data_IF_024565291884
#
_entry.id   IF_024565291884
#
_cell.length_a   1.000
_cell.length_b   1.000
_cell.length_c   1.000
_cell.angle_alpha   90.00
_cell.angle_beta   90.00
_cell.angle_gamma   90.00
#
_symmetry.space_group_name_H-M   'P 1'
#
loop_
_entity.id
_entity.type
_entity.pdbx_description
1 polymer ?
#
# COMPACT_ATOMS: atom_id res chain seq x y z
N UNK A 1 25.22 -19.84 4.33
CA UNK A 1 23.83 -18.66 4.58
C UNK A 1 23.95 -18.39 6.24
N UNK A 2 23.52 -17.09 6.33
CA UNK A 2 23.33 -16.48 7.90
C UNK A 2 22.06 -17.13 8.58
N UNK A 3 22.18 -16.33 9.33
CA UNK A 3 20.70 -17.12 10.60
C UNK A 3 19.64 -16.76 9.82
N UNK A 4 19.52 -14.87 9.53
CA UNK A 4 18.78 -13.89 9.11
C UNK A 4 17.70 -14.34 7.85
N UNK A 5 18.84 -15.06 6.92
CA UNK A 5 17.65 -15.23 5.50
C UNK A 5 17.10 -16.56 5.67
N UNK A 6 17.69 -17.39 6.62
CA UNK A 6 16.77 -18.94 6.82
C UNK A 6 15.89 -18.41 7.82
N UNK A 7 16.15 -17.87 8.96
CA UNK A 7 14.48 -17.87 9.18
C UNK A 7 13.80 -16.80 8.66
N UNK A 8 14.01 -16.05 8.19
CA UNK A 8 13.07 -14.84 7.19
C UNK A 8 12.66 -15.33 6.21
N UNK A 9 12.97 -16.66 5.15
CA UNK A 9 12.82 -16.77 3.90
C UNK A 9 12.43 -17.86 3.51
N UNK A 10 12.13 -18.74 4.47
CA UNK A 10 11.29 -20.16 4.59
C UNK A 10 10.24 -20.02 4.29
N UNK A 11 9.50 -21.10 3.74
CA UNK A 11 8.28 -21.66 2.95
C UNK A 11 7.20 -21.11 3.69
N UNK A 12 7.24 -21.42 4.68
CA UNK A 12 5.99 -20.69 6.02
C UNK A 12 6.02 -19.87 6.43
N UNK A 13 6.78 -19.06 6.10
CA UNK A 13 6.60 -17.25 5.78
C UNK A 13 6.86 -17.02 4.41
N UNK A 14 5.95 -17.65 3.87
CA UNK A 14 6.29 -17.34 2.08
C UNK A 14 4.82 -15.86 1.85
N UNK A 15 5.37 -14.77 1.68
CA UNK A 15 4.40 -13.78 1.38
C UNK A 15 4.06 -14.10 -0.50
N UNK A 16 2.74 -13.26 -0.24
CA UNK A 16 2.23 -13.01 -1.58
C UNK A 16 3.51 -12.64 -2.53
N UNK A 17 3.50 -13.21 -4.14
CA UNK A 17 4.29 -12.74 -4.60
C UNK A 17 3.78 -11.77 -5.74
N UNK A 18 5.13 -10.83 -6.21
CA UNK A 18 4.58 -9.52 -6.79
C UNK A 18 3.51 -9.46 -8.24
N UNK A 19 3.52 -10.88 -8.66
CA UNK A 19 3.13 -10.96 -9.79
C UNK A 19 1.28 -11.38 -9.65
N UNK A 20 0.88 -11.65 -8.78
CA UNK A 20 -0.31 -12.16 -8.03
C UNK A 20 -1.02 -10.60 -7.49
N UNK A 21 -0.32 -10.14 -6.67
CA UNK A 21 -0.63 -8.64 -6.68
C UNK A 21 -0.67 -7.92 -7.67
N UNK A 22 -0.02 -7.54 -8.55
CA UNK A 22 -0.10 -6.91 -9.81
C UNK A 22 -1.57 -7.49 -10.40
N UNK A 23 -1.70 -8.71 -10.75
CA UNK A 23 -3.02 -9.00 -11.45
C UNK A 23 -4.65 -9.01 -10.28
N UNK A 24 -3.88 -8.95 -8.58
CA UNK A 24 -5.37 -8.21 -7.85
C UNK A 24 -4.94 -6.72 -8.53
N UNK A 25 -4.48 -5.94 -8.66
CA UNK A 25 -4.51 -4.27 -8.94
C UNK A 25 -4.81 -4.09 -10.37
N UNK A 26 -4.95 -5.23 -11.16
CA UNK A 26 -5.41 -5.17 -12.64
C UNK A 26 -6.54 -4.37 -12.74
N UNK A 27 -7.65 -4.83 -12.18
CA UNK A 27 -8.83 -5.15 -12.32
C UNK A 27 -9.79 -3.84 -11.22
N UNK A 28 -10.73 -3.18 -11.70
CA UNK A 28 -11.08 -2.16 -10.13
C UNK A 28 -12.46 -3.36 -9.14
N UNK A 29 -13.02 -4.30 -9.42
CA UNK A 29 -13.89 -5.01 -9.16
C UNK A 29 -13.06 -6.18 -8.12
N UNK A 30 -11.88 -6.62 -8.40
CA UNK A 30 -10.51 -7.23 -7.91
C UNK A 30 -10.33 -6.23 -6.43
N UNK A 31 -10.17 -5.02 -7.05
CA UNK A 31 -9.47 -4.31 -5.72
C UNK A 31 -10.78 -3.73 -4.47
N UNK A 32 -11.89 -3.43 -5.30
CA UNK A 32 -13.05 -3.37 -4.31
C UNK A 32 -13.64 -4.45 -3.75
N UNK A 33 -13.32 -6.16 -4.26
CA UNK A 33 -13.34 -7.07 -3.65
C UNK A 33 -12.10 -7.40 -2.62
N UNK A 34 -11.04 -7.20 -2.91
CA UNK A 34 -10.53 -7.25 -1.44
C UNK A 34 -10.43 -6.32 -0.79
N UNK A 35 -10.61 -5.42 -1.06
CA UNK A 35 -10.96 -4.13 0.28
C UNK A 35 -12.52 -4.33 0.91
N UNK A 36 -13.87 -4.80 0.63
CA UNK A 36 -14.84 -5.17 0.91
C UNK A 36 -14.83 -6.50 1.24
N UNK A 37 -13.88 -7.57 2.50
CA UNK A 37 -13.72 -8.70 2.32
C UNK A 37 -14.50 -9.20 3.67
N UNK A 38 -15.90 -9.46 3.38
CA UNK A 38 -16.29 -10.56 4.18
C UNK A 38 -15.67 -10.40 6.02
N UNK A 39 -16.15 -9.82 6.95
CA UNK A 39 -15.38 -10.16 8.17
C UNK A 39 -15.35 -11.34 8.62
N UNK A 40 -13.84 -12.01 8.58
CA UNK A 40 -13.64 -13.01 9.05
C UNK A 40 -12.49 -13.03 10.29
N UNK A 41 -12.69 -13.68 11.59
CA UNK A 41 -12.26 -13.54 13.35
C UNK A 41 -10.64 -13.75 12.77
N UNK A 42 -10.49 -15.19 11.99
CA UNK A 42 -9.11 -15.30 11.60
C UNK A 42 -7.80 -14.10 11.44
N UNK A 43 -8.50 -13.04 10.90
CA UNK A 43 -7.62 -11.98 10.24
C UNK A 43 -7.55 -10.98 11.20
N UNK A 44 -6.55 -9.76 11.20
CA UNK A 44 -6.15 -8.45 12.01
C UNK A 44 -7.47 -8.05 11.30
N UNK A 45 -8.11 -7.59 12.56
CA UNK A 45 -9.23 -6.18 12.38
C UNK A 45 -10.33 -6.62 11.29
N UNK A 46 -11.08 -8.18 11.76
CA UNK A 46 -12.06 -8.94 10.68
C UNK A 46 -11.50 -8.60 9.29
N UNK A 47 -10.30 -8.41 8.92
CA UNK A 47 -10.10 -8.34 7.48
C UNK A 47 -10.38 -7.24 6.91
N UNK A 48 -11.04 -6.03 7.38
CA UNK A 48 -11.62 -5.11 7.39
C UNK A 48 -10.36 -3.86 6.25
N UNK A 49 -9.40 -3.58 7.29
CA UNK A 49 -8.31 -2.45 7.13
C UNK A 49 -7.12 -3.52 6.32
N UNK A 50 -6.94 -3.82 4.89
CA UNK A 50 -6.89 -4.49 3.94
C UNK A 50 -5.86 -3.46 2.83
N UNK A 51 -4.27 -3.72 3.15
CA UNK A 51 -3.22 -2.93 1.69
C UNK A 51 -3.11 -4.06 0.80
N UNK A 52 -4.65 -3.84 -0.10
CA UNK A 52 -3.82 -4.82 -1.31
C UNK A 52 -2.37 -4.57 -2.14
N UNK A 53 -1.99 -3.58 -1.99
CA UNK A 53 -0.21 -3.19 -2.49
C UNK A 53 0.94 -4.10 -1.90
N UNK A 54 0.87 -4.07 -0.60
CA UNK A 54 1.65 -4.84 0.12
C UNK A 54 1.10 -6.14 0.61
N UNK A 55 -0.33 -6.77 0.14
CA UNK A 55 -0.81 -7.78 0.52
C UNK A 55 -0.84 -8.41 2.35
N UNK A 56 -1.26 -6.81 2.95
CA UNK A 56 -1.14 -6.95 4.52
C UNK A 56 -2.17 -6.30 5.10
N UNK A 57 -2.81 -7.25 5.97
CA UNK A 57 -3.86 -6.91 7.28
C UNK A 57 -3.23 -6.22 8.56
N UNK A 58 -4.57 -5.41 8.56
CA UNK A 58 -4.32 -4.04 9.52
C UNK A 58 -5.30 -4.50 11.16
N UNK A 59 -4.82 -3.62 12.22
CA UNK A 59 -6.19 -3.66 13.12
C UNK A 59 -7.07 -2.51 13.01
N UNK A 60 -6.27 -1.95 12.65
CA UNK A 60 -7.76 -0.55 12.69
C UNK A 60 -7.08 0.42 11.46
N UNK A 61 -7.68 1.58 11.14
CA UNK A 61 -7.72 2.57 10.29
C UNK A 61 -6.38 3.39 10.51
N UNK A 62 -5.29 4.28 11.64
CA UNK A 62 -4.79 4.57 11.59
C UNK A 62 -3.31 3.69 11.34
N UNK A 63 -3.65 2.77 11.71
CA UNK A 63 -2.08 1.70 11.46
C UNK A 63 -2.09 1.56 9.84
N UNK A 64 -3.06 1.47 8.88
CA UNK A 64 -2.92 1.64 7.45
C UNK A 64 -2.81 2.57 6.93
N UNK A 65 -3.73 3.80 7.64
CA UNK A 65 -2.86 5.68 7.26
C UNK A 65 -1.46 5.49 7.23
N UNK A 66 -0.82 5.23 8.59
CA UNK A 66 -0.15 5.34 8.95
C UNK A 66 1.61 4.36 7.55
N UNK A 67 1.11 3.14 7.96
CA UNK A 67 1.83 2.17 6.67
C UNK A 67 1.93 2.86 5.32
N UNK A 68 0.96 3.22 4.39
CA UNK A 68 0.65 4.10 3.17
C UNK A 68 1.04 5.48 2.99
N UNK A 69 1.94 5.97 3.81
CA UNK A 69 2.93 7.26 4.72
C UNK A 69 4.40 6.36 4.64
N UNK A 70 4.29 5.27 4.62
CA UNK A 70 5.94 5.16 5.46
C UNK A 70 6.12 4.68 3.98
N UNK A 71 7.83 4.18 4.27
CA UNK A 71 8.81 3.95 3.18
C UNK A 71 8.95 2.65 2.19
N UNK A 72 8.43 1.60 3.53
CA UNK A 72 7.84 0.12 2.98
C UNK A 72 6.85 0.03 1.87
N UNK A 73 5.66 0.93 1.99
CA UNK A 73 4.85 0.48 1.24
C UNK A 73 5.18 1.60 -0.10
N UNK A 74 5.85 2.77 -0.19
CA UNK A 74 6.29 3.70 -1.00
C UNK A 74 7.47 2.71 -1.87
N UNK A 75 8.34 1.48 -1.29
CA UNK A 75 9.13 1.09 -2.03
C UNK A 75 8.26 -0.26 -2.78
N UNK A 76 7.58 -1.01 -2.18
CA UNK A 76 6.43 -2.09 -2.80
C UNK A 76 5.81 -1.20 -3.96
N UNK A 77 5.12 0.03 -3.49
CA UNK A 77 4.55 0.41 -5.15
C UNK A 77 5.66 0.51 -6.13
N UNK A 78 6.52 1.07 -6.20
CA UNK A 78 7.64 1.18 -6.87
C UNK A 78 7.87 0.12 -7.60
N UNK A 79 8.12 -1.22 -7.12
CA UNK A 79 8.35 -2.37 -7.45
C UNK A 79 7.15 -2.74 -8.28
N UNK A 80 6.08 -2.53 -8.08
CA UNK A 80 4.72 -2.62 -8.56
C UNK A 80 4.31 -1.69 -10.07
N UNK A 81 4.84 -0.67 -9.98
CA UNK A 81 5.17 0.01 -11.73
C UNK A 81 6.18 -0.56 -12.30
N UNK A 82 6.40 -1.62 -12.17
CA UNK A 82 7.23 -2.68 -13.45
C UNK A 82 6.58 -3.74 -13.98
N UNK A 83 6.78 -3.99 -15.01
CA UNK A 83 5.64 -5.14 -15.59
C UNK A 83 6.62 -6.66 -14.58
N UNK A 84 5.72 -7.07 -14.45
CA UNK A 84 6.09 -8.31 -13.68
C UNK A 84 6.78 -9.35 -13.87
N UNK A 85 7.62 -9.86 -13.54
CA UNK A 85 8.83 -10.89 -14.44
C UNK A 85 7.76 -12.22 -14.57
N UNK A 86 7.88 -12.91 -15.62
CA UNK A 86 7.24 -13.86 -15.73
C UNK A 86 8.40 -15.03 -16.66
N UNK A 87 8.02 -16.19 -16.74
CA UNK A 87 9.35 -16.80 -16.96
C UNK A 87 9.14 -17.14 -18.40
N UNK A 88 8.17 -16.72 -18.95
CA UNK A 88 8.17 -16.36 -20.16
C UNK A 88 9.39 -15.57 -20.81
N UNK A 89 9.80 -14.52 -20.13
CA UNK A 89 10.73 -14.07 -20.26
C UNK A 89 12.19 -13.99 -20.17
N UNK A 90 12.04 -14.92 -19.01
CA UNK A 90 13.93 -16.25 -19.44
C UNK A 90 13.57 -16.99 -20.62
N UNK A 91 12.25 -17.56 -21.00
CA UNK A 91 12.82 -17.86 -22.02
C UNK A 91 12.90 -17.81 -23.67
N UNK A 92 12.30 -16.50 -23.39
CA UNK A 92 12.52 -15.45 -24.89
C UNK A 92 14.04 -14.87 -24.38
N UNK A 93 14.65 -14.74 -23.72
CA UNK A 93 16.10 -14.63 -23.28
C UNK A 93 16.89 -15.23 -23.98
N UNK A 94 16.29 -16.49 -23.64
CA UNK A 94 17.26 -17.67 -24.06
C UNK A 94 16.55 -18.76 -25.49
N UNK A 95 16.18 -17.20 -26.38
CA UNK A 95 15.80 -17.64 -27.77
C UNK A 95 14.24 -18.59 -27.64
N UNK A 96 13.97 -19.30 -26.41
CA UNK A 96 12.27 -19.91 -26.90
C UNK A 96 11.26 -19.07 -26.56
N UNK A 97 10.14 -19.38 -26.92
CA UNK A 97 8.24 -18.80 -27.23
C UNK A 97 8.79 -17.33 -27.10
N UNK A 98 9.67 -16.91 -28.06
CA UNK A 98 9.95 -15.01 -28.40
C UNK A 98 8.45 -14.32 -28.76
N UNK A 99 7.68 -15.34 -29.43
CA UNK A 99 6.28 -14.67 -29.95
C UNK A 99 5.05 -14.72 -28.84
N UNK A 100 5.49 -15.96 -28.29
CA UNK A 100 4.29 -15.53 -26.61
C UNK A 100 4.72 -15.05 -25.92
N UNK A 101 6.13 -14.08 -25.46
CA UNK A 101 6.47 -12.79 -24.73
C UNK A 101 6.44 -11.90 -25.18
N UNK A 102 6.42 -11.51 -26.84
CA UNK A 102 5.42 -10.47 -27.26
C UNK A 102 3.95 -10.43 -27.27
N UNK A 103 3.33 -11.08 -27.40
CA UNK A 103 1.35 -11.18 -27.13
C UNK A 103 1.53 -10.27 -25.84
N UNK A 104 2.34 -11.28 -24.73
CA UNK A 104 2.17 -11.30 -23.18
C UNK A 104 2.67 -9.28 -22.76
N UNK A 105 3.60 -9.06 -23.20
CA UNK A 105 4.29 -7.96 -23.58
C UNK A 105 2.80 -6.98 -24.05
N UNK A 106 2.26 -7.28 -24.73
CA UNK A 106 1.17 -6.49 -25.55
C UNK A 106 -0.22 -6.38 -24.92
N UNK A 107 -0.26 -7.52 -24.07
CA UNK A 107 -1.50 -7.69 -22.93
C UNK A 107 -1.07 -6.95 -21.79
N UNK A 108 -0.18 -6.67 -21.34
CA UNK A 108 0.89 -5.76 -20.67
C UNK A 108 0.43 -3.99 -20.43
N UNK A 109 0.80 -3.76 -22.08
CA UNK A 109 0.34 -2.50 -22.49
C UNK A 109 -1.73 -2.08 -22.01
N UNK A 110 -2.22 -2.97 -22.70
CA UNK A 110 -3.39 -2.85 -22.50
C UNK A 110 -3.94 -2.76 -20.99
N UNK A 111 -3.45 -3.71 -20.49
CA UNK A 111 -4.00 -3.51 -19.11
C UNK A 111 -3.02 -2.33 -18.28
N UNK A 112 -1.81 -1.58 -18.51
CA UNK A 112 -1.53 -0.32 -17.97
C UNK A 112 -2.55 1.00 -18.65
N UNK A 113 -3.04 0.85 -19.56
CA UNK A 113 -4.12 1.28 -20.35
C UNK A 113 -5.24 1.36 -19.96
N UNK A 114 -5.61 0.26 -19.55
CA UNK A 114 -7.06 0.35 -18.76
C UNK A 114 -6.76 1.34 -16.98
N UNK A 115 -5.34 0.97 -16.14
CA UNK A 115 -5.16 1.37 -15.14
C UNK A 115 -4.85 2.81 -15.18
N UNK A 116 -4.59 3.42 -16.38
CA UNK A 116 -4.48 4.51 -16.67
C UNK A 116 -5.90 5.45 -17.29
N UNK A 117 -6.86 5.19 -17.41
CA UNK A 117 -7.78 5.13 -17.98
C UNK A 117 -8.78 5.34 -16.66
N UNK A 118 -8.87 4.37 -15.68
CA UNK A 118 -9.29 4.45 -14.27
C UNK A 118 -8.60 4.61 -13.07
N UNK A 119 -7.45 5.74 -13.43
CA UNK A 119 -6.58 5.72 -12.45
C UNK A 119 -7.55 6.66 -11.38
N UNK A 120 -7.95 7.40 -11.27
CA UNK A 120 -9.27 8.16 -10.94
C UNK A 120 -10.08 7.29 -10.02
N UNK A 121 -11.02 6.34 -10.48
CA UNK A 121 -11.51 5.60 -9.69
C UNK A 121 -10.95 4.47 -8.90
N UNK A 122 -10.07 3.93 -9.30
CA UNK A 122 -9.46 3.17 -8.37
C UNK A 122 -8.26 4.04 -7.00
N UNK A 123 -7.97 5.51 -7.48
CA UNK A 123 -7.71 6.14 -6.29
C UNK A 123 -8.47 6.57 -5.65
N UNK A 124 -9.80 6.73 -5.81
CA UNK A 124 -11.06 6.91 -5.11
C UNK A 124 -10.97 5.75 -4.08
N UNK A 125 -11.51 4.29 -4.51
CA UNK A 125 -11.49 3.04 -4.00
C UNK A 125 -10.35 3.20 -3.40
N UNK A 126 -9.26 3.17 -3.41
CA UNK A 126 -8.56 2.82 -2.62
C UNK A 126 -8.48 4.25 -1.30
N UNK A 127 -8.50 5.23 -1.38
CA UNK A 127 -8.78 6.03 -0.72
C UNK A 127 -10.36 6.31 0.38
N UNK A 128 -11.25 5.30 -0.21
CA UNK A 128 -12.01 4.75 0.60
C UNK A 128 -12.02 4.64 1.87
N UNK A 129 -12.31 5.18 3.11
CA UNK A 129 -12.23 5.25 4.38
C UNK A 129 -13.60 4.36 5.35
N UNK A 130 -13.62 3.54 6.03
CA UNK A 130 -14.77 2.47 6.53
C UNK A 130 -14.61 3.57 7.99
N UNK A 131 -14.90 4.75 7.99
CA UNK A 131 -15.42 5.39 9.38
C UNK A 131 -16.43 4.87 10.31
N UNK A 132 -17.12 4.26 9.90
CA UNK A 132 -18.83 3.77 10.58
C UNK A 132 -18.13 2.53 11.24
N UNK A 133 -17.14 1.59 10.59
CA UNK A 133 -16.41 0.85 11.54
C UNK A 133 -15.56 0.78 12.66
N UNK A 134 -14.49 2.01 12.51
CA UNK A 134 -13.75 2.55 13.41
C UNK A 134 -14.98 3.17 14.57
N UNK A 135 -15.69 3.65 14.83
CA UNK A 135 -16.95 4.44 14.94
C UNK A 135 -17.72 3.33 16.14
N UNK A 136 -17.68 2.15 15.53
CA UNK A 136 -18.65 1.27 16.05
C UNK A 136 -17.41 0.55 17.12
N UNK A 137 -16.36 0.21 17.33
CA UNK A 137 -15.19 -0.31 17.46
C UNK A 137 -14.15 0.61 18.78
N UNK A 138 -14.47 1.89 18.52
CA UNK A 138 -13.88 2.14 19.78
C UNK A 138 -14.72 3.32 20.18
N UNK A 139 -16.25 3.35 19.57
CA UNK A 139 -16.97 4.46 20.30
C UNK A 139 -16.61 5.99 20.20
N UNK A 140 -15.82 6.19 18.91
CA UNK A 140 -15.58 7.95 18.83
C UNK A 140 -15.01 7.76 17.51
N UNK A 141 -16.16 9.18 16.86
CA UNK A 141 -16.02 9.12 15.55
C UNK A 141 -14.22 9.57 15.15
N UNK A 142 -14.11 9.04 13.85
CA UNK A 142 -12.52 9.31 13.42
C UNK A 142 -11.77 10.90 13.24
N UNK A 143 -13.31 11.50 13.34
CA UNK A 143 -13.04 12.67 12.69
C UNK A 143 -12.37 13.55 14.30
N UNK A 144 -12.62 13.36 15.50
CA UNK A 144 -12.22 13.99 16.77
C UNK A 144 -11.25 13.45 17.12
N UNK A 145 -10.27 12.45 16.70
CA UNK A 145 -8.79 12.35 17.18
C UNK A 145 -7.83 12.67 16.47
N UNK A 146 -8.04 14.05 15.42
CA UNK A 146 -7.13 14.57 14.75
C UNK A 146 -6.98 15.98 15.54
N UNK A 147 -7.73 16.07 16.73
CA UNK A 147 -7.44 17.29 17.31
C UNK A 147 -5.96 17.42 18.66
N UNK A 148 -5.59 16.25 18.80
CA UNK A 148 -4.56 16.31 20.23
C UNK A 148 -3.20 16.31 19.22
N UNK A 149 -2.95 15.70 17.56
CA UNK A 149 -1.83 16.19 17.58
C UNK A 149 -1.61 17.48 16.79
N UNK A 150 -2.57 18.75 16.69
CA UNK A 150 -2.18 19.74 16.13
C UNK A 150 -1.95 20.95 17.66
N UNK A 151 -2.06 20.35 18.71
CA UNK A 151 -1.40 20.84 19.90
C UNK A 151 0.05 21.23 20.67
N UNK A 152 0.91 19.61 20.18
CA UNK A 152 1.88 19.59 20.50
C UNK A 152 2.98 20.14 19.37
N UNK A 153 2.76 21.58 19.17
CA UNK A 153 4.42 21.82 18.65
C UNK A 153 5.29 22.52 19.79
N UNK A 154 6.56 22.30 19.77
CA UNK A 154 7.63 22.73 20.59
C UNK A 154 7.64 24.22 20.82
N UNK A 155 7.83 24.14 22.06
CA UNK A 155 8.02 25.67 22.58
C UNK A 155 9.36 26.18 22.83
N UNK A 156 10.05 25.93 21.14
CA UNK A 156 11.44 26.41 21.21
C UNK A 156 12.02 27.21 20.10
N UNK A 157 11.28 28.17 19.62
CA UNK A 157 11.74 29.29 18.98
C UNK A 157 11.15 30.35 19.20
N UNK A 158 11.68 31.17 20.67
CA UNK A 158 11.00 32.55 20.78
C UNK A 158 11.89 33.66 21.74
N UNK A 159 12.75 32.61 21.71
CA UNK A 159 13.99 34.01 22.80
C UNK A 159 15.02 34.19 22.04
N UNK A 160 15.25 34.37 20.65
CA UNK A 160 16.13 34.86 19.62
C UNK A 160 15.54 35.91 18.93
N UNK A 161 14.44 36.91 19.43
CA UNK A 161 14.89 37.71 18.90
C UNK A 161 13.97 38.99 19.68
N UNK A 162 14.59 39.93 20.69
CA UNK A 162 14.55 41.08 21.44
C UNK A 162 15.42 41.34 22.22
N UNK A 163 16.81 41.66 21.71
CA UNK A 163 17.57 42.87 22.34
C UNK A 163 18.17 43.75 21.51
N UNK A 164 16.95 44.68 21.07
CA UNK A 164 16.80 46.30 21.83
C UNK A 164 18.70 46.48 21.56
N UNK A 165 18.72 47.52 20.22
CA UNK A 165 19.10 48.51 19.67
C UNK A 165 19.05 49.73 20.63
N UNK A 166 19.74 50.17 21.43
CA UNK A 166 20.22 51.67 22.06
C UNK A 166 21.23 51.88 21.96
N UNK A 167 21.86 52.98 21.44
CA UNK A 167 22.87 54.23 21.26
C UNK A 167 23.89 54.53 22.28
N UNK A 168 24.86 54.94 22.26
CA UNK A 168 26.04 55.91 22.07
C UNK A 168 27.23 55.64 21.04
#
# INVERSE_FOLDING_TARGET
MGRYSVKRYKTKRRTRDLDLVYNDLATKESVRALKNQALDETKPGLGQYYCVECAKYFENQISLDRHTKGKVHKRRVKDLRQRPYTPLESEACAGYNVQKFLDDVEKYKKVEEYKNENKEELDAIKSEKKDTLDAIITGIPSGELNQDEAQEKPVEKSLQANEVEMTD
#
